data_IF_890010136754
#
_entry.id   IF_890010136754
#
_cell.length_a   1.000
_cell.length_b   1.000
_cell.length_c   1.000
_cell.angle_alpha   90.00
_cell.angle_beta   90.00
_cell.angle_gamma   90.00
#
_symmetry.space_group_name_H-M   'P 1'
#
loop_
_entity.id
_entity.type
_entity.pdbx_description
1 polymer ?
#
# COMPACT_ATOMS: atom_id res chain seq x y z
N UNK A 1 -9.62 -12.04 14.42
CA UNK A 1 -9.11 -10.73 14.16
C UNK A 1 -10.66 -10.03 13.37
N UNK A 2 -10.75 -8.62 13.36
CA UNK A 2 -11.98 -8.55 12.45
C UNK A 2 -12.00 -8.37 11.35
N UNK A 3 -10.91 -8.66 10.58
CA UNK A 3 -10.35 -9.02 8.88
C UNK A 3 -10.37 -10.71 8.45
N UNK A 4 -10.62 -11.43 9.40
CA UNK A 4 -10.68 -12.77 9.23
C UNK A 4 -10.83 -13.40 7.97
N UNK A 5 -11.99 -12.98 7.38
CA UNK A 5 -12.79 -13.76 5.95
C UNK A 5 -12.54 -12.23 4.93
N UNK A 6 -11.53 -11.84 4.54
CA UNK A 6 -11.07 -10.24 4.00
C UNK A 6 -9.97 -10.50 3.63
N UNK A 7 -9.56 -10.82 2.34
CA UNK A 7 -7.70 -10.92 2.04
C UNK A 7 -6.79 -9.86 2.64
N UNK A 8 -5.36 -10.51 3.09
CA UNK A 8 -4.47 -9.05 3.63
C UNK A 8 -4.41 -8.10 2.27
N UNK A 9 -4.46 -6.71 2.41
CA UNK A 9 -4.17 -5.70 1.60
C UNK A 9 -2.59 -5.78 0.65
N UNK A 10 -2.86 -5.89 -0.19
CA UNK A 10 -1.78 -5.63 -1.16
C UNK A 10 -1.44 -4.40 -0.94
N UNK A 11 -1.66 -3.77 -0.95
CA UNK A 11 -1.03 -2.24 -1.21
C UNK A 11 -2.27 -1.16 -0.15
N UNK A 12 -1.53 -0.39 1.09
CA UNK A 12 -1.78 0.41 1.59
C UNK A 12 -1.11 1.86 1.38
N UNK A 13 -2.47 2.89 1.53
CA UNK A 13 -1.90 4.20 0.81
C UNK A 13 -2.12 4.92 1.81
N UNK A 14 -1.06 5.79 2.41
CA UNK A 14 -1.23 7.08 3.55
C UNK A 14 -0.64 7.96 3.22
N UNK A 15 -1.99 8.93 3.02
CA UNK A 15 -1.68 10.63 2.63
C UNK A 15 -0.91 11.21 3.87
N UNK A 16 -0.98 12.44 3.36
CA UNK A 16 -0.27 13.37 4.47
C UNK A 16 0.95 13.56 4.45
N UNK A 17 1.71 12.57 3.54
CA UNK A 17 2.96 12.68 3.40
C UNK A 17 3.69 11.80 4.54
N UNK A 18 2.94 11.33 5.47
CA UNK A 18 3.61 10.82 7.01
C UNK A 18 3.84 9.20 6.87
N UNK A 19 5.34 8.89 6.62
CA UNK A 19 5.90 7.62 6.90
C UNK A 19 5.75 6.82 8.06
N UNK A 20 4.72 6.51 8.89
CA UNK A 20 4.36 5.53 9.67
C UNK A 20 3.46 4.74 9.40
N UNK A 21 3.09 3.42 10.15
CA UNK A 21 1.84 2.73 10.11
C UNK A 21 0.79 3.32 10.51
N UNK A 22 1.20 3.52 12.27
CA UNK A 22 0.42 4.30 13.01
C UNK A 22 -0.59 3.09 13.36
N UNK A 23 0.24 1.98 13.93
CA UNK A 23 -0.06 1.17 14.56
C UNK A 23 -1.72 0.24 13.44
N UNK A 24 -1.84 0.56 12.35
CA UNK A 24 -3.18 0.28 11.48
C UNK A 24 -2.56 -0.78 10.95
N UNK A 25 -3.68 -2.18 11.20
CA UNK A 25 -3.32 -3.52 9.97
C UNK A 25 -2.12 -4.06 10.48
N UNK A 26 -1.47 -3.38 11.57
CA UNK A 26 -0.02 -4.04 11.75
C UNK A 26 0.81 -6.32 11.18
N UNK A 27 -0.94 -6.92 11.31
CA UNK A 27 -0.42 -8.03 11.03
C UNK A 27 -0.76 -8.34 9.51
N UNK A 28 -2.17 -8.01 8.81
CA UNK A 28 -2.59 -8.44 7.71
C UNK A 28 -1.10 -7.47 6.88
N UNK A 29 -0.70 -6.14 6.96
CA UNK A 29 -0.08 -5.73 6.49
C UNK A 29 1.58 -5.69 6.10
N UNK A 30 2.26 -7.22 6.79
CA UNK A 30 3.37 -7.45 6.75
C UNK A 30 4.25 -7.60 5.18
N UNK A 31 3.26 -7.85 4.78
CA UNK A 31 4.23 -8.16 2.87
C UNK A 31 3.55 -7.14 1.82
N UNK A 32 2.25 -5.78 2.50
CA UNK A 32 1.84 -4.84 1.73
C UNK A 32 2.66 -4.03 1.23
N UNK A 33 2.89 -3.47 -0.26
CA UNK A 33 3.40 -2.02 -0.49
C UNK A 33 2.59 -1.14 0.43
N UNK A 34 3.62 -0.39 0.63
CA UNK A 34 2.99 0.91 1.21
C UNK A 34 3.29 2.21 0.11
N UNK A 35 2.85 3.27 -0.28
CA UNK A 35 2.76 4.24 -0.65
C UNK A 35 2.35 5.81 -0.01
N UNK A 36 3.16 6.65 0.41
CA UNK A 36 3.27 8.11 0.78
C UNK A 36 2.69 9.25 0.21
N UNK A 37 1.73 9.05 -0.37
CA UNK A 37 1.47 10.41 -1.03
C UNK A 37 1.47 12.24 -0.18
N UNK A 38 1.81 13.02 -0.76
CA UNK A 38 1.96 14.21 0.18
C UNK A 38 0.52 15.12 0.27
N UNK A 39 -0.36 14.72 -0.90
CA UNK A 39 -1.68 15.22 -0.73
C UNK A 39 -2.24 14.54 0.40
N UNK A 40 -3.05 15.68 1.39
CA UNK A 40 -3.85 15.26 2.10
C UNK A 40 -5.49 14.92 1.58
N UNK A 41 -5.55 13.75 3.01
CA UNK A 41 -7.13 13.14 2.55
C UNK A 41 -7.99 13.81 1.90
N UNK A 42 -8.45 15.30 2.34
CA UNK A 42 -10.03 16.26 1.84
C UNK A 42 -9.61 16.42 0.53
N UNK A 43 -8.47 16.27 -0.55
CA UNK A 43 -7.69 16.73 -1.30
C UNK A 43 -7.40 15.22 -2.56
N UNK A 44 -7.12 13.89 -1.51
CA UNK A 44 -7.23 13.10 -2.82
C UNK A 44 -8.68 12.28 -3.35
N UNK A 45 -8.32 12.51 -4.52
CA UNK A 45 -9.18 11.76 -5.97
C UNK A 45 -8.65 10.77 -6.42
N UNK A 46 -9.97 10.50 -7.27
CA UNK A 46 -9.17 9.48 -8.65
C UNK A 46 -8.32 9.52 -9.64
N UNK A 47 -7.80 10.58 -9.67
CA UNK A 47 -6.59 10.92 -10.14
C UNK A 47 -4.91 10.11 -9.12
N UNK A 48 -5.14 10.54 -8.04
CA UNK A 48 -4.43 10.51 -6.98
C UNK A 48 -4.14 9.36 -6.51
N UNK A 49 -5.76 8.69 -6.39
CA UNK A 49 -6.00 6.88 -6.72
C UNK A 49 -5.35 6.30 -7.70
N UNK A 50 -5.73 6.64 -8.89
CA UNK A 50 -4.70 6.14 -10.11
C UNK A 50 -3.06 6.29 -9.88
N UNK A 51 -2.82 7.16 -9.21
CA UNK A 51 -0.85 7.53 -9.27
C UNK A 51 -0.85 6.26 -8.64
N UNK A 52 -1.33 6.30 -7.50
CA UNK A 52 -1.05 5.16 -6.33
C UNK A 52 -1.18 3.54 -6.81
N UNK A 53 -2.08 3.27 -7.62
CA UNK A 53 -1.81 2.12 -8.18
C UNK A 53 -1.20 2.02 -9.33
N UNK A 54 -0.90 2.99 -10.31
CA UNK A 54 0.11 2.76 -11.30
C UNK A 54 1.62 2.55 -10.56
N UNK A 55 1.58 3.43 -9.64
CA UNK A 55 3.27 3.42 -8.32
C UNK A 55 3.36 1.61 -8.41
N UNK A 56 2.54 1.04 -7.77
CA UNK A 56 2.06 -0.19 -6.97
C UNK A 56 2.35 -1.35 -7.98
N UNK A 57 1.72 -0.78 -9.58
CA UNK A 57 1.74 -1.75 -10.71
C UNK A 57 3.54 -1.80 -11.28
N UNK A 58 4.40 -0.40 -10.79
CA UNK A 58 5.53 -0.46 -10.98
C UNK A 58 6.45 -1.28 -10.23
N UNK A 59 5.87 -1.54 -8.89
CA UNK A 59 7.31 -2.35 -7.86
C UNK A 59 6.79 -3.89 -8.73
N UNK A 60 8.25 -4.54 -8.04
CA UNK A 60 8.19 -6.06 -8.60
C UNK A 60 8.62 -6.57 -7.22
N UNK A 61 7.23 -7.23 -7.49
CA UNK A 61 7.19 -8.05 -5.87
C UNK A 61 8.07 -9.65 -5.49
N UNK A 62 8.54 -9.45 -4.85
CA UNK A 62 10.16 -10.34 -5.16
C UNK A 62 9.75 -11.47 -3.67
N UNK A 63 8.02 -12.22 -4.05
CA UNK A 63 7.52 -13.42 -3.14
C UNK A 63 8.75 -14.64 -2.92
N UNK A 64 10.34 -14.38 -3.31
CA UNK A 64 11.20 -15.14 -2.72
C UNK A 64 11.33 -16.03 -3.63
N UNK A 65 10.68 -15.48 -5.28
CA UNK A 65 11.38 -16.01 -6.30
C UNK A 65 12.57 -15.15 -6.59
N UNK A 66 13.82 -15.82 -7.39
CA UNK A 66 14.94 -15.76 -8.15
C UNK A 66 14.32 -15.17 -9.28
N UNK A 67 14.70 -14.21 -10.00
CA UNK A 67 14.32 -13.90 -11.15
C UNK A 67 15.72 -14.68 -11.94
N UNK A 68 15.41 -15.03 -12.92
CA UNK A 68 16.10 -15.55 -14.27
C UNK A 68 16.69 -15.02 -14.68
N UNK A 69 18.02 -14.70 -15.28
CA UNK A 69 18.60 -13.54 -15.75
C UNK A 69 18.58 -13.54 -16.80
#
# INVERSE_FOLDING_TARGET
MFTAEIPDPDLVIRTSGEQRTSNFLTWQTVYSEWIFPKVYWPDFNEEELQKAVDEYARRDRRFGGLKEA
#
